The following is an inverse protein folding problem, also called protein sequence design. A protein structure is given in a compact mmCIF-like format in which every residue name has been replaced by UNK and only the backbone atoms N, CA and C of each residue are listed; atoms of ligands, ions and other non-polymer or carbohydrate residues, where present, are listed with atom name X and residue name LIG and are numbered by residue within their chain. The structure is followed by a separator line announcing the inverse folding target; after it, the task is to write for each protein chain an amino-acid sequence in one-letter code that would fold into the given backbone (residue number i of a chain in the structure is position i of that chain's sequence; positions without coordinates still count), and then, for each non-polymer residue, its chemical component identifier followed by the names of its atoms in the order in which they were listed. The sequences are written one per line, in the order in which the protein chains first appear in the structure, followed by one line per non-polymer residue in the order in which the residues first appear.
data_IF_853016550923
#
_entry.id   IF_853016550923
#
_cell.length_a   1.000
_cell.length_b   1.000
_cell.length_c   1.000
_cell.angle_alpha   90.00
_cell.angle_beta   90.00
_cell.angle_gamma   90.00
#
_symmetry.space_group_name_H-M   'P 1'
#
loop_
_entity.id
_entity.type
_entity.pdbx_description
1 polymer ?
#
# COMPACT_ATOMS: atom_id res chain seq x y z
N UNK A 1 -2.07 16.71 21.06
CA UNK A 1 -2.18 15.28 20.62
C UNK A 1 -2.87 15.47 19.64
N UNK A 2 -3.47 16.03 19.06
CA UNK A 2 -4.65 15.26 17.90
C UNK A 2 -3.96 15.63 16.18
N UNK A 3 -2.77 16.37 16.75
CA UNK A 3 -2.63 17.03 15.21
C UNK A 3 -1.52 16.22 14.39
N UNK A 4 -0.04 16.04 15.48
CA UNK A 4 0.49 15.04 14.54
C UNK A 4 0.49 13.76 14.28
N UNK A 5 -1.05 13.45 15.02
CA UNK A 5 -1.25 12.06 14.54
C UNK A 5 -2.04 12.36 13.52
N UNK A 6 -2.87 13.57 12.92
CA UNK A 6 -3.09 13.35 11.51
C UNK A 6 -2.31 13.53 10.75
N UNK A 7 -1.14 14.44 11.07
CA UNK A 7 0.11 14.26 9.75
C UNK A 7 0.39 12.71 9.66
N UNK A 8 0.81 12.03 10.72
CA UNK A 8 1.58 10.39 10.77
C UNK A 8 0.45 10.00 9.31
N UNK A 9 -0.53 10.03 9.70
CA UNK A 9 -1.90 9.24 8.94
C UNK A 9 -1.75 9.92 7.76
N UNK A 10 -1.45 11.00 7.26
CA UNK A 10 -1.63 11.48 5.55
C UNK A 10 -0.23 10.86 5.61
N UNK A 11 0.99 10.93 5.87
CA UNK A 11 2.08 10.92 5.39
C UNK A 11 2.35 9.33 5.19
N UNK A 12 1.25 8.28 5.78
CA UNK A 12 1.17 6.85 5.70
C UNK A 12 0.40 6.87 4.34
N UNK A 13 -0.77 7.98 4.88
CA UNK A 13 -1.99 7.27 3.11
C UNK A 13 -0.87 7.45 2.07
N UNK A 14 0.08 8.73 2.11
CA UNK A 14 1.23 9.23 0.84
C UNK A 14 1.99 7.82 0.70
N UNK A 15 2.34 7.33 1.63
CA UNK A 15 3.50 6.03 1.37
C UNK A 15 2.47 5.44 0.62
N UNK A 16 1.14 5.00 1.30
CA UNK A 16 0.55 3.65 0.72
C UNK A 16 0.60 4.22 -1.04
N UNK A 17 0.27 5.36 -1.54
CA UNK A 17 -0.33 5.72 -2.41
C UNK A 17 1.12 5.58 -3.54
N UNK A 18 2.27 5.85 -3.14
CA UNK A 18 3.57 5.69 -3.95
C UNK A 18 4.06 4.18 -3.75
N UNK A 19 3.85 3.60 -3.07
CA UNK A 19 4.00 1.74 -3.49
C UNK A 19 2.70 1.05 -4.35
N UNK A 20 1.50 1.92 -4.33
CA UNK A 20 0.69 1.63 -5.53
C UNK A 20 0.92 1.60 -6.83
N UNK A 21 1.69 2.89 -7.09
CA UNK A 21 2.16 3.46 -8.25
C UNK A 21 3.26 2.84 -8.47
N UNK A 22 4.43 2.42 -7.65
CA UNK A 22 5.78 2.06 -8.29
C UNK A 22 5.47 0.41 -8.03
N UNK A 23 4.11 -0.30 -7.61
CA UNK A 23 3.88 -1.80 -7.97
C UNK A 23 2.70 -2.00 -9.60
N UNK A 24 2.02 -0.46 -9.98
CA UNK A 24 1.45 -0.29 -10.95
C UNK A 24 2.99 -0.11 -12.13
N UNK A 25 3.58 0.48 -11.86
CA UNK A 25 4.44 0.93 -13.15
C UNK A 25 5.63 -0.34 -13.03
N UNK A 26 6.03 -0.71 -12.75
CA UNK A 26 6.90 -2.50 -12.23
C UNK A 26 6.00 -3.09 -12.69
N UNK A 27 4.61 -3.72 -12.66
CA UNK A 27 3.92 -4.50 -13.35
C UNK A 27 3.98 -3.91 -15.39
N UNK A 28 3.18 -2.27 -15.39
CA UNK A 28 3.66 -1.91 -16.58
C UNK A 28 5.06 -2.44 -17.49
N UNK A 29 6.18 -2.66 -16.53
CA UNK A 29 7.64 -2.47 -17.31
C UNK A 29 7.85 -3.72 -17.70
N UNK A 30 7.06 -5.12 -16.61
CA UNK A 30 7.40 -6.31 -16.80
C UNK A 30 6.74 -6.71 -18.44
N UNK A 31 4.97 -6.42 -18.20
CA UNK A 31 4.32 -6.18 -19.37
C UNK A 31 5.04 -6.06 -20.60
N UNK A 32 5.73 -4.58 -20.75
CA UNK A 32 6.60 -4.11 -21.93
C UNK A 32 7.75 -5.34 -22.30
N UNK A 33 8.48 -5.68 -21.15
CA UNK A 33 9.79 -7.04 -21.29
C UNK A 33 8.87 -7.93 -21.59
N UNK A 34 7.88 -8.32 -21.42
CA UNK A 34 7.45 -9.18 -22.11
C UNK A 34 6.81 -9.42 -23.65
N UNK A 35 5.75 -8.40 -23.70
CA UNK A 35 5.83 -7.85 -25.17
C UNK A 35 6.81 -7.51 -26.12
N UNK A 36 8.09 -7.39 -25.56
CA UNK A 36 9.37 -7.38 -26.31
C UNK A 36 10.38 -8.20 -26.48
N UNK A 37 9.97 -9.53 -25.78
CA UNK A 37 10.44 -10.30 -25.93
C UNK A 37 9.01 -11.35 -26.84
N UNK A 38 9.17 -12.66 -27.25
CA UNK A 38 10.25 -13.96 -28.13
C UNK A 38 10.10 -14.00 -29.24
N UNK A 39 9.85 -12.66 -29.85
CA UNK A 39 9.66 -12.85 -31.61
C UNK A 39 10.76 -12.09 -32.25
N UNK A 40 11.54 -11.28 -31.49
CA UNK A 40 13.02 -10.75 -32.10
C UNK A 40 14.08 -10.86 -31.89
N UNK A 41 14.52 -11.51 -30.82
CA UNK A 41 15.50 -11.82 -30.49
C UNK A 41 16.06 -13.46 -30.72
N UNK A 42 15.88 -14.17 -30.75
CA UNK A 42 16.32 -15.42 -31.55
C UNK A 42 17.11 -16.26 -30.53
N UNK A 43 17.13 -15.97 -29.35
CA UNK A 43 18.31 -16.56 -28.21
C UNK A 43 17.50 -17.26 -26.82
N UNK A 44 17.90 -18.68 -27.36
CA UNK A 44 16.78 -19.51 -26.48
C UNK A 44 17.14 -19.21 -24.62
N UNK A 45 18.71 -18.60 -24.62
CA UNK A 45 18.77 -18.68 -23.39
C UNK A 45 18.81 -17.07 -22.45
N UNK A 46 18.34 -16.21 -24.00
CA UNK A 46 17.41 -14.74 -23.76
C UNK A 46 15.89 -14.95 -22.96
N UNK A 47 15.53 -15.76 -23.66
CA UNK A 47 14.30 -16.36 -23.50
C UNK A 47 13.82 -17.30 -22.24
N UNK A 48 14.86 -17.51 -21.56
CA UNK A 48 14.74 -19.01 -20.34
C UNK A 48 14.91 -17.37 -18.96
N UNK A 49 16.14 -16.81 -19.26
CA UNK A 49 16.24 -15.38 -18.64
C UNK A 49 15.39 -14.35 -18.36
N UNK A 50 14.54 -13.92 -19.59
CA UNK A 50 13.07 -13.16 -19.27
C UNK A 50 12.17 -13.56 -18.55
N UNK A 51 11.95 -15.08 -18.88
CA UNK A 51 10.87 -15.89 -18.26
C UNK A 51 11.40 -15.53 -16.86
N UNK A 52 12.69 -16.26 -16.23
CA UNK A 52 12.88 -16.45 -14.56
C UNK A 52 13.11 -15.05 -14.33
N UNK A 53 12.73 -14.05 -14.99
CA UNK A 53 13.18 -12.35 -14.00
C UNK A 53 11.65 -12.21 -14.83
N UNK A 54 10.69 -12.55 -15.26
CA UNK A 54 9.52 -12.48 -14.68
C UNK A 54 8.83 -12.61 -13.74
N UNK A 55 9.09 -13.78 -13.83
CA UNK A 55 8.30 -14.56 -12.38
C UNK A 55 8.82 -14.18 -11.26
N UNK A 56 10.23 -13.94 -11.34
CA UNK A 56 10.63 -13.90 -9.67
C UNK A 56 10.11 -11.73 -9.24
N UNK A 57 10.25 -11.69 -10.63
CA UNK A 57 9.56 -10.07 -10.34
C UNK A 57 7.93 -9.97 -10.25
N UNK A 58 7.09 -10.73 -10.67
CA UNK A 58 5.62 -10.83 -10.66
C UNK A 58 5.50 -11.04 -8.91
N UNK A 59 6.24 -12.07 -8.38
CA UNK A 59 6.03 -12.48 -6.90
C UNK A 59 6.71 -11.66 -5.95
N UNK A 60 8.17 -10.88 -6.80
CA UNK A 60 8.21 -9.30 -5.52
C UNK A 60 7.20 -8.56 -5.77
N UNK A 61 6.25 -8.44 -6.74
CA UNK A 61 5.19 -7.27 -6.69
C UNK A 61 4.11 -7.47 -5.93
N UNK A 62 3.98 -9.19 -5.83
CA UNK A 62 2.83 -9.49 -4.96
C UNK A 62 3.23 -9.50 -3.81
N UNK A 63 4.47 -9.35 -3.23
CA UNK A 63 5.03 -9.31 -1.99
C UNK A 63 5.23 -7.51 -1.41
N UNK A 64 5.35 -6.99 -2.50
CA UNK A 64 5.22 -5.60 -2.54
C UNK A 64 3.17 -4.65 -2.31
N UNK A 65 2.59 -6.04 -2.79
CA UNK A 65 0.81 -5.47 -2.54
C UNK A 65 0.41 -6.49 -1.18
N UNK A 66 1.17 -7.37 -0.79
CA UNK A 66 0.67 -7.68 0.59
C UNK A 66 1.17 -6.70 1.55
N UNK A 67 2.09 -6.34 1.13
CA UNK A 67 3.01 -5.37 2.14
C UNK A 67 2.28 -4.36 2.78
N UNK A 68 1.47 -3.55 1.90
CA UNK A 68 0.82 -2.44 1.30
C UNK A 68 -0.76 -2.52 1.85
N UNK A 69 -1.01 -3.69 1.36
CA UNK A 69 -2.41 -3.49 2.07
C UNK A 69 -2.24 -4.19 3.86
N UNK A 70 -1.62 -5.02 4.19
CA UNK A 70 -1.19 -5.02 5.70
C UNK A 70 -1.21 -3.39 6.22
N UNK A 71 -0.19 -2.84 5.45
CA UNK A 71 -0.31 -1.09 6.04
C UNK A 71 -1.81 -0.31 6.14
N UNK A 72 -2.46 -0.25 4.96
CA UNK A 72 -3.36 -0.19 5.04
C UNK A 72 -4.54 -0.45 5.70
N UNK A 73 -4.29 -1.57 6.36
CA UNK A 73 -5.58 -1.98 7.04
C UNK A 73 -5.26 -1.88 8.56
N UNK A 74 -3.56 -1.96 9.23
CA UNK A 74 -3.63 -1.52 9.79
C UNK A 74 -3.71 0.48 10.38
N UNK A 75 -3.84 1.05 9.23
CA UNK A 75 -4.05 2.50 9.04
C UNK A 75 -5.85 2.59 9.00
N UNK A 76 -6.19 1.69 8.89
CA UNK A 76 -7.92 2.09 9.31
C UNK A 76 -8.18 1.49 10.47
N UNK A 77 -7.52 0.27 10.99
CA UNK A 77 -7.66 0.20 12.59
C UNK A 77 -7.51 1.09 13.39
N UNK A 78 -6.19 1.98 13.43
CA UNK A 78 -5.67 3.09 14.13
C UNK A 78 -6.32 3.99 13.65
N UNK A 79 -7.06 4.77 12.75
CA UNK A 79 -8.55 5.27 12.49
C UNK A 79 -9.39 5.05 13.39
N UNK A 80 -9.72 4.01 13.26
CA UNK A 80 -11.11 3.54 13.88
C UNK A 80 -10.99 3.46 15.42
N UNK A 81 -10.09 2.87 16.08
CA UNK A 81 -9.41 3.34 17.88
C UNK A 81 -9.32 4.77 17.71
N UNK A 82 -8.80 5.44 17.28
CA UNK A 82 -8.87 6.88 17.55
C UNK A 82 -10.50 7.30 17.41
N UNK A 83 -11.42 7.53 16.81
CA UNK A 83 -12.45 7.99 16.26
C UNK A 83 -13.77 7.42 17.73
N UNK A 84 -13.26 5.41 18.03
CA UNK A 84 -14.15 5.21 19.06
C UNK A 84 -13.57 6.22 20.26
N UNK A 85 -12.24 6.56 20.67
CA UNK A 85 -11.41 7.75 21.51
C UNK A 85 -12.50 8.20 21.23
N UNK A 86 -12.29 9.33 20.27
CA UNK A 86 -12.44 10.55 20.35
C UNK A 86 -13.86 10.67 20.31
N UNK A 87 -14.91 9.78 20.09
CA UNK A 87 -16.30 9.54 20.50
C UNK A 87 -16.68 9.37 21.93
N UNK A 88 -15.70 8.47 22.64
CA UNK A 88 -15.78 8.11 24.04
C UNK A 88 -15.61 9.48 24.75
N UNK A 89 -14.33 10.06 24.73
CA UNK A 89 -14.09 11.72 25.16
C UNK A 89 -15.79 11.93 25.06
N UNK A 90 -15.93 12.65 23.89
CA UNK A 90 -16.85 13.39 23.73
C UNK A 90 -18.09 13.14 24.52
N UNK A 91 -18.68 11.81 24.60
CA UNK A 91 -19.53 11.50 25.08
C UNK A 91 -19.65 11.47 26.92
N UNK A 92 -18.51 11.17 27.33
CA UNK A 92 -18.00 11.34 28.68
C UNK A 92 -18.10 12.71 29.43
N UNK A 93 -17.84 13.86 28.33
CA UNK A 93 -17.56 15.24 28.79
C UNK A 93 -19.10 15.55 28.69
N UNK A 94 -19.53 15.07 27.35
CA UNK A 94 -21.02 15.88 27.32
C UNK A 94 -22.04 15.43 28.61
N UNK A 95 -21.80 14.04 28.83
CA UNK A 95 -22.80 13.70 29.85
C UNK A 95 -22.22 14.27 31.34
N UNK A 96 -20.84 15.27 31.57
CA UNK A 96 -20.95 15.78 32.66
C UNK A 96 -20.98 17.68 32.70
N UNK A 97 -21.10 17.83 31.67
CA UNK A 97 -21.47 19.35 31.70
C UNK A 97 -23.14 20.17 31.47
N UNK A 98 -24.02 19.21 31.83
CA UNK A 98 -25.54 19.48 32.00
C UNK A 98 -25.95 19.43 33.58
N UNK A 99 -25.45 19.75 34.43
CA UNK A 99 -26.15 19.58 35.93
C UNK A 99 -25.34 20.82 36.69
N UNK A 100 -26.23 21.96 36.29
CA UNK A 100 -26.51 22.71 37.57
C UNK A 100 -25.54 23.83 37.79
#
# INVERSE_FOLDING_TARGET
MGAGFKVEITELDGLVRELHRSQEEMRSALNALRDTGPKTTGSKELDNACDEFHDSWDDAIKKIADGTQTIEDKLKQTRDVYRDVDAAIRDGFGGKGGGK
#
